data_IF_271229786997
#
_entry.id   IF_271229786997
#
_cell.length_a   1.000
_cell.length_b   1.000
_cell.length_c   1.000
_cell.angle_alpha   90.00
_cell.angle_beta   90.00
_cell.angle_gamma   90.00
#
_symmetry.space_group_name_H-M   'P 1'
#
loop_
_entity.id
_entity.type
_entity.pdbx_description
1 polymer ?
#
# COMPACT_ATOMS: atom_id res chain seq x y z
N UNK A 1 -3.83 -10.41 -12.40
CA UNK A 1 -5.18 -11.00 -11.33
C UNK A 1 -5.86 -10.89 -12.25
N UNK A 2 -6.71 -11.68 -11.75
CA UNK A 2 -7.80 -12.64 -12.28
C UNK A 2 -9.51 -11.72 -10.91
N UNK A 3 -10.55 -11.56 -11.66
CA UNK A 3 -11.89 -11.30 -11.25
C UNK A 3 -12.02 -11.94 -9.88
N UNK A 4 -11.65 -12.98 -9.88
CA UNK A 4 -11.82 -14.30 -8.42
C UNK A 4 -10.58 -13.83 -7.49
N UNK A 5 -9.48 -13.53 -7.75
CA UNK A 5 -8.82 -13.23 -6.81
C UNK A 5 -8.75 -11.90 -6.26
N UNK A 6 -9.10 -10.71 -6.97
CA UNK A 6 -9.43 -9.28 -7.21
C UNK A 6 -10.57 -9.60 -6.02
N UNK A 7 -11.32 -9.90 -6.11
CA UNK A 7 -12.65 -10.31 -5.25
C UNK A 7 -12.42 -10.95 -3.57
N UNK A 8 -11.45 -12.07 -3.41
CA UNK A 8 -11.21 -12.51 -2.72
C UNK A 8 -10.35 -11.58 -1.89
N UNK A 9 -9.29 -11.02 -2.06
CA UNK A 9 -8.78 -10.00 -1.32
C UNK A 9 -9.59 -8.85 -1.14
N UNK A 10 -10.13 -8.62 -1.93
CA UNK A 10 -11.72 -7.12 -1.30
C UNK A 10 -12.55 -7.98 -0.65
N UNK A 11 -12.47 -9.29 -0.33
CA UNK A 11 -13.53 -9.66 0.94
C UNK A 11 -12.92 -9.57 2.29
N UNK A 12 -11.01 -9.53 2.29
CA UNK A 12 -10.56 -9.55 3.04
C UNK A 12 -10.21 -8.12 3.33
N UNK A 13 -10.80 -7.05 2.86
CA UNK A 13 -10.45 -5.66 3.38
C UNK A 13 -11.79 -5.33 4.00
N UNK A 14 -12.30 -6.03 4.46
CA UNK A 14 -13.73 -6.03 5.50
C UNK A 14 -13.37 -5.30 6.50
N UNK A 15 -14.07 -4.30 7.26
CA UNK A 15 -13.40 -4.16 8.92
C UNK A 15 -13.70 -5.39 9.66
N UNK A 16 -14.21 -5.91 9.56
CA UNK A 16 -15.16 -7.21 10.40
C UNK A 16 -13.92 -8.33 10.47
N UNK A 17 -13.33 -8.80 9.17
CA UNK A 17 -12.43 -9.59 8.97
C UNK A 17 -11.24 -9.50 8.40
N UNK A 18 -10.69 -8.48 8.82
CA UNK A 18 -9.67 -7.66 8.13
C UNK A 18 -8.27 -8.52 9.03
N UNK A 19 -7.37 -8.89 8.38
CA UNK A 19 -5.99 -9.35 9.32
C UNK A 19 -5.00 -8.54 8.87
N UNK A 20 -5.48 -7.35 8.42
CA UNK A 20 -4.60 -6.55 8.28
C UNK A 20 -3.54 -5.99 9.53
N UNK A 21 -2.00 -6.26 9.35
CA UNK A 21 -1.49 -6.11 10.95
C UNK A 21 -0.77 -4.49 10.56
N UNK A 22 -0.41 -3.98 9.86
CA UNK A 22 -0.04 -2.23 9.57
C UNK A 22 -0.30 -1.78 8.72
N UNK A 23 -0.71 -0.62 9.43
CA UNK A 23 -1.06 0.64 8.52
C UNK A 23 0.05 1.91 7.92
N UNK A 24 0.82 2.19 7.23
CA UNK A 24 1.60 3.25 7.00
C UNK A 24 1.16 4.40 6.30
N UNK A 25 0.91 5.65 6.67
CA UNK A 25 1.15 6.77 5.91
C UNK A 25 2.01 7.80 5.99
N UNK A 26 2.41 8.27 4.45
CA UNK A 26 3.01 9.44 4.28
C UNK A 26 2.26 10.13 3.87
N UNK A 27 2.37 12.00 4.68
CA UNK A 27 1.85 12.88 3.76
C UNK A 27 2.47 14.27 3.68
N UNK A 28 2.26 13.96 2.98
CA UNK A 28 3.49 15.01 2.04
C UNK A 28 2.52 16.12 1.38
N UNK A 29 3.22 17.29 1.47
CA UNK A 29 2.82 18.88 1.06
C UNK A 29 2.98 18.95 -0.51
N UNK A 30 2.58 20.03 -1.13
CA UNK A 30 2.67 19.83 -2.22
C UNK A 30 4.25 21.05 -2.62
N UNK A 31 5.10 20.66 -1.66
CA UNK A 31 6.72 21.16 -1.75
C UNK A 31 7.42 19.88 -1.76
N UNK A 32 6.86 18.78 -1.61
CA UNK A 32 7.21 17.18 -1.86
C UNK A 32 8.00 17.15 -0.36
N UNK A 33 7.25 17.38 0.34
CA UNK A 33 8.16 17.55 1.82
C UNK A 33 7.08 16.50 2.71
N UNK A 34 7.80 15.63 3.68
CA UNK A 34 7.03 14.72 4.44
C UNK A 34 6.76 15.18 6.00
N UNK A 35 5.42 15.60 5.49
CA UNK A 35 4.92 16.70 6.86
C UNK A 35 3.98 15.90 8.51
N UNK A 36 3.63 14.75 7.96
CA UNK A 36 3.59 13.56 8.85
C UNK A 36 3.95 12.04 8.37
N UNK A 37 3.94 10.97 9.82
CA UNK A 37 3.99 10.14 9.01
C UNK A 37 3.62 9.12 10.42
N UNK A 38 2.51 8.24 10.15
CA UNK A 38 2.24 7.19 11.27
C UNK A 38 2.37 5.74 10.69
N UNK A 39 2.52 4.74 11.84
CA UNK A 39 2.47 3.78 11.38
C UNK A 39 1.82 2.96 12.78
N UNK A 40 0.82 2.39 12.54
CA UNK A 40 0.05 1.43 13.42
C UNK A 40 -0.79 0.02 13.05
N UNK A 41 -1.25 -0.64 14.17
CA UNK A 41 -2.39 -1.56 13.74
C UNK A 41 -3.29 -1.05 13.51
N UNK A 42 -4.50 -1.77 12.34
CA UNK A 42 -5.86 -1.47 12.35
C UNK A 42 -6.61 -1.59 13.68
N UNK A 43 -6.23 -2.27 14.32
CA UNK A 43 -6.30 -2.50 16.23
C UNK A 43 -6.31 -1.53 16.75
N UNK A 44 -5.27 -1.17 16.42
CA UNK A 44 -5.01 0.14 17.78
C UNK A 44 -5.25 1.64 17.36
N UNK A 45 -6.16 1.98 16.46
CA UNK A 45 -6.66 2.83 15.69
C UNK A 45 -8.28 3.35 15.87
N UNK A 46 -8.66 4.11 16.09
CA UNK A 46 -10.20 4.67 16.15
C UNK A 46 -10.46 3.95 14.97
N UNK A 47 -11.91 3.23 15.59
CA UNK A 47 -12.61 2.53 14.60
C UNK A 47 -12.69 2.91 13.57
N UNK A 48 -13.52 4.17 13.07
CA UNK A 48 -13.72 5.03 12.42
C UNK A 48 -12.32 5.49 11.57
N UNK A 49 -11.10 5.13 11.98
CA UNK A 49 -10.21 5.39 10.98
C UNK A 49 -9.75 4.82 10.81
N UNK A 50 -9.54 3.41 11.36
CA UNK A 50 -9.69 1.96 10.70
C UNK A 50 -10.56 1.45 9.30
N UNK A 51 -12.02 1.99 9.73
CA UNK A 51 -13.01 1.69 8.65
C UNK A 51 -12.63 2.90 7.69
N UNK A 52 -11.97 3.67 7.81
CA UNK A 52 -11.40 4.72 6.46
C UNK A 52 -10.64 4.26 5.87
N UNK A 53 -9.94 4.00 6.28
CA UNK A 53 -8.50 3.66 5.84
C UNK A 53 -8.91 2.21 4.95
N UNK A 54 -9.55 1.01 5.69
CA UNK A 54 -9.75 -0.03 5.07
C UNK A 54 -11.03 0.05 3.65
N UNK A 55 -11.75 1.07 3.66
CA UNK A 55 -12.52 1.78 2.85
C UNK A 55 -11.79 2.06 1.18
N UNK A 56 -10.79 3.17 1.76
CA UNK A 56 -10.01 3.35 0.58
C UNK A 56 -9.28 1.82 -0.03
N UNK A 57 -8.53 1.14 0.28
CA UNK A 57 -8.50 -0.12 -0.07
C UNK A 57 -9.26 -0.76 -0.77
N UNK A 58 -9.83 -0.47 -0.25
CA UNK A 58 -11.01 -1.54 -0.82
C UNK A 58 -11.34 -1.41 -2.07
N UNK A 59 -11.59 0.37 -1.99
CA UNK A 59 -12.01 0.95 -3.09
C UNK A 59 -10.95 0.81 -4.69
N UNK A 60 -10.00 0.92 -4.18
CA UNK A 60 -9.01 0.43 -5.22
C UNK A 60 -8.98 -0.59 -6.00
N UNK A 61 -9.45 -2.02 -5.36
CA UNK A 61 -9.75 -2.75 -5.33
C UNK A 61 -11.25 -2.71 -6.35
N UNK A 62 -12.04 -1.96 -6.59
CA UNK A 62 -13.25 -1.83 -7.04
C UNK A 62 -13.23 -1.41 -8.54
N UNK A 63 -14.36 -1.59 -8.99
CA UNK A 63 -14.33 -1.42 -10.04
C UNK A 63 -14.10 -2.33 -11.47
N UNK A 64 -13.17 -1.19 -12.99
CA UNK A 64 -12.80 -2.35 -13.83
C UNK A 64 -11.45 -2.50 -13.51
N UNK A 65 -10.85 -3.76 -13.94
CA UNK A 65 -9.31 -4.20 -13.83
C UNK A 65 -8.65 -2.94 -14.87
N UNK A 66 -7.69 -2.52 -15.00
CA UNK A 66 -6.48 -0.92 -15.57
C UNK A 66 -7.55 0.05 -15.26
N UNK A 67 -8.72 0.49 -14.54
CA UNK A 67 -9.07 1.64 -14.25
C UNK A 67 -8.39 2.20 -12.88
N UNK A 68 -8.82 0.99 -11.64
CA UNK A 68 -8.28 1.19 -10.14
C UNK A 68 -7.38 0.62 -9.77
N UNK A 69 -7.17 -0.64 -10.45
CA UNK A 69 -5.90 -1.39 -10.47
C UNK A 69 -5.00 -1.74 -11.67
N UNK A 70 -3.99 -0.70 -11.87
CA UNK A 70 -2.76 -1.48 -12.57
C UNK A 70 -2.22 -2.05 -12.51
N UNK A 71 -1.44 -3.28 -13.16
CA UNK A 71 -1.02 -4.51 -13.23
C UNK A 71 0.65 -3.79 -13.70
N UNK A 72 1.63 -4.05 -12.63
CA UNK A 72 2.87 -3.69 -12.87
C UNK A 72 3.36 -5.37 -12.95
N UNK A 73 3.94 -5.13 -14.33
CA UNK A 73 4.76 -6.57 -14.58
C UNK A 73 6.18 -6.33 -14.58
N UNK A 74 6.53 -7.13 -13.73
CA UNK A 74 8.27 -6.68 -13.89
C UNK A 74 8.85 -7.87 -14.88
N UNK A 75 9.31 -7.79 -15.63
CA UNK A 75 10.40 -8.23 -16.46
C UNK A 75 11.14 -9.55 -15.56
N UNK A 76 11.35 -10.62 -16.08
CA UNK A 76 12.27 -11.72 -15.12
C UNK A 76 13.78 -10.83 -14.74
N UNK A 77 14.66 -9.85 -15.65
CA UNK A 77 15.84 -9.11 -15.76
C UNK A 77 15.49 -8.40 -14.48
N UNK A 78 14.43 -7.71 -14.61
CA UNK A 78 13.79 -6.70 -13.23
C UNK A 78 13.62 -7.78 -11.86
N UNK A 79 13.31 -8.98 -11.80
CA UNK A 79 13.24 -9.74 -11.40
C UNK A 79 14.17 -9.96 -10.11
N UNK A 80 15.04 -9.52 -11.41
CA UNK A 80 16.65 -10.61 -10.65
C UNK A 80 17.32 -9.64 -10.25
N UNK A 81 17.23 -8.00 -11.19
CA UNK A 81 18.62 -7.39 -10.47
C UNK A 81 17.47 -6.41 -10.51
N UNK A 82 16.48 -5.74 -11.17
CA UNK A 82 15.57 -4.46 -10.67
C UNK A 82 15.45 -3.64 -8.97
N UNK A 83 16.30 -2.52 -8.55
CA UNK A 83 16.11 -1.94 -7.42
C UNK A 83 14.59 -2.14 -6.95
N UNK A 84 13.47 -1.92 -7.59
CA UNK A 84 12.61 -1.27 -7.64
C UNK A 84 11.48 -2.88 -6.70
N UNK A 85 11.95 -4.12 -7.72
CA UNK A 85 11.29 -5.28 -7.27
C UNK A 85 12.36 -5.73 -5.72
N UNK A 86 13.52 -5.08 -5.41
CA UNK A 86 14.11 -5.80 -4.43
C UNK A 86 13.63 -4.96 -3.17
N UNK A 87 13.25 -3.29 -3.61
CA UNK A 87 12.32 -2.22 -2.36
C UNK A 87 10.93 -3.11 -2.03
N UNK A 88 10.46 -3.57 -3.26
CA UNK A 88 9.17 -4.08 -2.96
C UNK A 88 9.18 -5.19 -2.30
N UNK A 89 10.19 -6.01 -2.39
CA UNK A 89 9.73 -7.27 -1.36
C UNK A 89 10.56 -6.85 -0.46
N UNK A 90 11.43 -6.09 -0.05
CA UNK A 90 12.30 -5.77 1.70
C UNK A 90 10.57 -5.17 2.31
N UNK A 91 9.71 -4.36 1.43
CA UNK A 91 8.85 -4.05 2.56
C UNK A 91 7.77 -5.30 2.37
N UNK A 92 7.47 -5.90 2.10
CA UNK A 92 6.69 -6.97 1.88
C UNK A 92 7.06 -7.91 2.89
N UNK A 93 8.57 -8.42 2.77
CA UNK A 93 9.06 -9.46 3.78
C UNK A 93 9.69 -9.19 5.07
N UNK A 94 9.58 -7.33 5.44
CA UNK A 94 9.19 -7.25 6.38
C UNK A 94 8.18 -6.87 7.32
N UNK A 95 7.20 -6.86 6.17
CA UNK A 95 5.57 -6.76 7.00
C UNK A 95 5.42 -5.53 7.23
N UNK A 96 5.91 -4.34 6.01
CA UNK A 96 5.94 -2.89 6.53
C UNK A 96 6.90 -2.51 7.97
N UNK A 97 7.35 -3.37 9.00
CA UNK A 97 8.79 -3.01 10.02
C UNK A 97 9.88 -2.15 9.66
N UNK A 98 10.35 -2.28 8.61
CA UNK A 98 11.70 -1.66 7.71
C UNK A 98 11.37 0.18 7.27
N UNK A 99 11.64 0.46 8.37
CA UNK A 99 11.59 1.90 8.26
C UNK A 99 12.62 2.71 7.21
N UNK A 100 13.51 2.02 6.82
CA UNK A 100 14.52 2.74 5.45
C UNK A 100 13.88 1.95 4.12
N UNK A 101 13.36 0.52 4.11
CA UNK A 101 12.94 0.68 2.89
C UNK A 101 11.49 1.38 2.41
N UNK A 102 10.80 1.77 4.25
CA UNK A 102 9.47 2.56 3.78
C UNK A 102 10.18 4.01 3.08
N UNK A 103 10.80 4.87 4.10
CA UNK A 103 11.56 5.86 3.57
C UNK A 103 11.95 6.26 2.25
N UNK A 104 12.66 4.85 1.97
CA UNK A 104 13.30 5.01 0.30
C UNK A 104 12.28 4.68 -0.71
N UNK A 105 10.77 4.17 -0.33
CA UNK A 105 9.57 3.83 -1.01
C UNK A 105 8.78 5.43 -1.43
N UNK A 106 9.06 6.08 0.01
CA UNK A 106 7.78 6.76 0.41
C UNK A 106 8.80 8.65 -0.84
N UNK A 107 9.81 7.97 -0.85
CA UNK A 107 10.86 9.12 -1.17
C UNK A 107 11.06 9.10 -2.70
N UNK A 108 10.56 7.92 -3.13
CA UNK A 108 10.82 7.55 -5.07
C UNK A 108 9.65 7.79 -5.05
N UNK A 109 8.21 7.97 -4.28
CA UNK A 109 7.12 8.09 -4.87
C UNK A 109 7.27 9.77 -4.85
N UNK A 110 7.76 10.59 -4.36
CA UNK A 110 7.42 12.07 -4.08
C UNK A 110 8.38 12.71 -5.20
N UNK A 111 9.22 11.64 -5.39
CA UNK A 111 10.55 12.55 -6.75
C UNK A 111 9.92 11.85 -7.76
N UNK A 112 8.95 10.85 -8.38
CA UNK A 112 8.16 10.63 -9.40
C UNK A 112 7.05 11.05 -9.95
N UNK A 113 6.04 11.51 -8.28
CA UNK A 113 4.86 12.19 -8.78
C UNK A 113 4.51 13.26 -8.32
N UNK A 114 4.38 13.93 -9.37
CA UNK A 114 3.97 15.40 -9.66
C UNK A 114 2.66 15.83 -9.32
N UNK A 115 2.04 16.49 -8.17
CA UNK A 115 1.33 16.55 -7.70
C UNK A 115 1.22 18.06 -7.20
N UNK A 116 0.27 18.99 -7.70
CA UNK A 116 0.13 20.63 -7.37
C UNK A 116 -0.64 20.43 -5.84
N UNK A 117 -1.20 19.59 -5.49
CA UNK A 117 -2.17 19.48 -3.89
C UNK A 117 -1.16 18.66 -2.58
N UNK A 118 -1.92 19.02 -1.51
CA UNK A 118 -1.32 17.60 -0.41
C UNK A 118 -2.03 16.58 -1.13
N UNK A 119 -0.87 14.93 -0.63
CA UNK A 119 -1.33 13.90 -1.03
C UNK A 119 -0.67 12.59 0.30
N UNK A 120 -1.23 11.71 -0.37
CA UNK A 120 -1.10 10.81 1.15
C UNK A 120 -1.15 9.37 0.19
N UNK A 121 0.36 8.87 1.00
CA UNK A 121 0.79 7.50 0.60
C UNK A 121 0.30 6.75 1.54
N UNK A 122 -0.27 5.67 1.43
CA UNK A 122 -1.35 5.02 2.15
C UNK A 122 -0.47 3.69 1.87
N UNK A 123 0.30 2.85 2.54
CA UNK A 123 0.99 1.35 2.71
C UNK A 123 -0.15 0.55 3.78
N UNK A 124 -0.51 -0.71 3.76
CA UNK A 124 -1.57 -1.46 4.53
C UNK A 124 -0.76 -3.36 4.12
N UNK A 125 -0.01 -3.49 5.00
CA UNK A 125 0.46 -5.45 5.27
C UNK A 125 -0.96 -5.97 5.91
N UNK A 126 -1.20 -7.11 4.84
CA UNK A 126 -1.73 -8.02 5.03
C UNK A 126 -1.05 -9.37 4.79
N UNK A 127 -0.83 -10.14 5.53
CA UNK A 127 -0.31 -11.78 5.58
C UNK A 127 -1.68 -12.85 4.86
N UNK A 128 -1.67 -12.80 3.58
CA UNK A 128 -2.64 -14.25 2.76
C UNK A 128 -2.03 -15.30 2.39
N UNK A 129 -2.36 -16.39 2.99
CA UNK A 129 -1.61 -17.46 2.90
C UNK A 129 -2.88 -17.86 1.88
N UNK A 130 -2.69 -18.22 0.53
CA UNK A 130 -3.10 -18.66 -0.49
C UNK A 130 -3.29 -20.11 -0.31
N UNK A 131 -4.63 -21.04 -0.54
CA UNK A 131 -4.92 -22.06 -0.48
C UNK A 131 -3.84 -23.05 -1.20
#
# INVERSE_FOLDING_TARGET
MNRKEIAEIRRRLNPERSNATLIRGCYVNQNREIISQFAQSPLAMPEDEAEKYLSLFSRTLSGTPDKNLVNIGFSTEQVREGEEHRLLMALRDSALTDEEAVQAFCGHIIDTLDLEDNYLILLMHDAYDVP
#
